data_IF_214520035703
#
_entry.id   IF_214520035703
#
_cell.length_a   1.000
_cell.length_b   1.000
_cell.length_c   1.000
_cell.angle_alpha   90.00
_cell.angle_beta   90.00
_cell.angle_gamma   90.00
#
_symmetry.space_group_name_H-M   'P 1'
#
loop_
_entity.id
_entity.type
_entity.pdbx_description
1 polymer ?
#
# COMPACT_ATOMS: atom_id res chain seq x y z
N UNK A 1 50.84 25.36 -1.34
CA UNK A 1 50.06 25.35 -0.78
C UNK A 1 48.92 24.75 -0.84
N UNK A 2 49.10 23.29 0.10
CA UNK A 2 48.31 22.48 0.16
C UNK A 2 46.62 22.56 0.68
N UNK A 3 45.73 22.18 -0.61
CA UNK A 3 44.49 22.08 0.08
C UNK A 3 44.01 20.90 0.80
N UNK A 4 44.04 21.35 2.16
CA UNK A 4 43.46 20.28 3.35
C UNK A 4 41.94 20.28 3.13
N UNK A 5 41.83 18.50 2.50
CA UNK A 5 40.10 18.20 3.30
C UNK A 5 40.70 18.46 4.47
N UNK A 6 39.08 18.84 4.56
CA UNK A 6 38.71 19.77 5.98
C UNK A 6 37.62 18.59 6.36
N UNK A 7 37.20 17.89 5.95
CA UNK A 7 36.03 16.89 6.10
C UNK A 7 36.65 15.50 6.74
N UNK A 8 37.36 15.37 7.23
CA UNK A 8 37.76 13.94 8.68
C UNK A 8 37.73 14.69 10.05
N UNK A 9 36.65 14.44 10.48
CA UNK A 9 36.16 14.33 12.11
C UNK A 9 37.67 13.60 12.88
N UNK A 10 38.13 13.91 13.48
CA UNK A 10 39.38 13.13 14.15
C UNK A 10 39.18 12.69 15.10
N UNK A 11 39.57 11.60 15.91
CA UNK A 11 39.61 10.72 16.74
C UNK A 11 39.32 11.46 17.85
N UNK A 12 40.27 12.59 18.26
CA UNK A 12 40.16 13.51 19.46
C UNK A 12 38.84 14.37 19.17
N UNK A 13 38.36 14.56 18.51
CA UNK A 13 36.73 15.56 18.13
C UNK A 13 35.96 14.86 18.71
N UNK A 14 35.93 13.21 18.59
CA UNK A 14 35.04 12.68 18.82
C UNK A 14 34.90 12.30 20.53
N UNK A 15 36.45 12.32 20.97
CA UNK A 15 36.68 11.99 22.03
C UNK A 15 36.22 13.76 23.05
N UNK A 16 36.42 14.40 22.52
CA UNK A 16 35.68 15.97 22.84
C UNK A 16 34.47 16.23 22.90
N UNK A 17 33.88 15.42 22.51
CA UNK A 17 32.53 15.49 22.08
C UNK A 17 31.83 14.78 23.15
N UNK A 18 32.27 13.29 23.32
CA UNK A 18 31.86 12.39 24.65
C UNK A 18 32.15 13.27 25.81
N UNK A 19 33.04 13.67 25.97
CA UNK A 19 33.21 14.11 27.28
C UNK A 19 32.13 15.62 27.66
N UNK A 20 31.71 15.93 26.65
CA UNK A 20 30.81 17.02 26.60
C UNK A 20 29.37 16.83 27.02
N UNK A 21 28.53 17.57 27.75
CA UNK A 21 27.00 17.31 27.86
C UNK A 21 26.00 17.08 26.93
N UNK A 22 26.89 17.85 25.30
CA UNK A 22 26.03 17.57 24.65
C UNK A 22 26.55 16.66 23.51
N UNK A 23 27.71 15.76 23.79
CA UNK A 23 28.62 15.37 23.38
C UNK A 23 27.73 14.23 22.02
N UNK A 24 26.61 13.68 22.57
CA UNK A 24 25.35 12.78 21.61
C UNK A 24 24.82 13.46 20.46
N UNK A 25 24.33 14.61 20.76
CA UNK A 25 23.97 15.71 19.39
C UNK A 25 25.24 15.68 18.46
N UNK A 26 26.30 15.88 18.55
CA UNK A 26 27.32 16.35 17.77
C UNK A 26 27.97 14.65 17.02
N UNK A 27 28.04 13.81 17.56
CA UNK A 27 28.33 12.78 17.05
C UNK A 27 26.89 11.79 16.23
N UNK A 28 25.38 12.55 16.67
CA UNK A 28 24.18 12.12 16.02
C UNK A 28 24.87 13.04 14.41
N UNK A 29 24.93 14.23 15.03
CA UNK A 29 25.08 14.91 13.55
C UNK A 29 26.20 14.56 12.67
N UNK A 30 27.62 14.18 12.99
CA UNK A 30 28.51 13.60 12.44
C UNK A 30 28.26 12.30 11.78
N UNK A 31 27.40 11.41 12.48
CA UNK A 31 26.73 10.02 11.78
C UNK A 31 26.00 10.38 10.88
N UNK A 32 25.25 11.48 10.67
CA UNK A 32 23.76 12.00 9.82
C UNK A 32 24.71 12.71 8.65
N UNK A 33 25.70 13.45 9.26
CA UNK A 33 25.98 14.45 7.89
C UNK A 33 26.73 13.30 6.98
N UNK A 34 28.02 12.12 7.44
CA UNK A 34 28.45 11.35 6.91
C UNK A 34 27.86 10.20 6.02
N UNK A 35 26.07 9.62 6.88
CA UNK A 35 25.10 8.62 6.43
C UNK A 35 25.76 7.28 6.60
N UNK A 36 26.75 7.33 7.97
CA UNK A 36 27.25 6.06 8.67
C UNK A 36 26.45 5.73 10.37
N UNK A 37 26.25 4.49 10.65
CA UNK A 37 26.07 4.97 11.90
C UNK A 37 27.27 4.75 13.14
N UNK A 38 26.45 5.47 14.67
CA UNK A 38 27.63 6.21 15.56
C UNK A 38 28.82 4.73 15.78
N UNK A 39 28.43 3.73 15.54
CA UNK A 39 29.52 2.61 15.90
C UNK A 39 30.27 2.65 14.33
N UNK A 40 30.16 2.92 13.63
CA UNK A 40 30.92 3.01 12.25
C UNK A 40 31.90 3.88 12.18
N UNK A 41 31.28 5.21 12.52
CA UNK A 41 31.96 6.22 12.97
C UNK A 41 32.90 6.11 14.12
N UNK A 42 33.03 5.62 14.59
CA UNK A 42 33.82 5.13 15.71
C UNK A 42 35.00 4.33 15.68
N UNK A 43 34.49 3.37 14.38
CA UNK A 43 35.59 2.41 14.09
C UNK A 43 36.17 3.45 13.21
N UNK A 44 35.73 4.22 12.54
CA UNK A 44 36.16 4.92 11.09
C UNK A 44 37.84 6.01 12.10
N UNK A 45 37.50 5.87 13.48
CA UNK A 45 38.35 6.59 14.30
C UNK A 45 39.02 5.99 15.17
N UNK A 46 39.04 4.82 15.21
CA UNK A 46 39.79 3.76 15.50
C UNK A 46 39.45 3.42 17.03
N UNK A 47 37.99 4.09 17.35
CA UNK A 47 37.54 3.87 19.09
C UNK A 47 36.79 2.62 19.08
N UNK A 48 36.53 2.21 20.59
CA UNK A 48 35.77 1.31 20.83
C UNK A 48 34.18 1.98 20.26
N UNK A 49 33.41 0.44 19.60
CA UNK A 49 32.03 0.81 19.31
C UNK A 49 31.41 0.71 20.34
N UNK A 50 31.69 0.63 21.41
CA UNK A 50 30.65 0.47 22.82
C UNK A 50 30.19 1.78 23.04
N UNK A 51 31.38 2.94 22.75
CA UNK A 51 30.96 4.20 22.81
C UNK A 51 29.96 4.56 22.16
N UNK A 52 29.43 4.14 21.06
CA UNK A 52 28.33 4.90 20.26
C UNK A 52 27.19 4.25 20.25
N UNK A 53 27.08 3.32 21.28
CA UNK A 53 25.87 2.35 21.91
C UNK A 53 24.62 2.94 22.42
N UNK A 54 25.17 4.43 22.84
CA UNK A 54 24.00 4.79 23.83
C UNK A 54 22.68 5.73 22.88
N UNK A 55 21.72 5.07 22.93
CA UNK A 55 20.46 5.30 22.81
C UNK A 55 20.10 6.80 22.54
N UNK A 56 20.55 7.80 22.64
CA UNK A 56 20.42 9.26 22.48
C UNK A 56 21.00 9.47 21.70
N UNK A 57 22.04 8.95 21.37
CA UNK A 57 22.44 9.43 20.00
C UNK A 57 21.80 8.72 18.68
N UNK A 58 21.28 7.68 18.98
CA UNK A 58 20.41 6.67 17.87
C UNK A 58 19.36 7.91 17.59
N UNK A 59 18.71 7.98 18.95
CA UNK A 59 17.08 8.74 18.68
C UNK A 59 17.53 10.35 18.14
N UNK A 60 19.18 10.91 18.49
CA UNK A 60 19.33 12.17 17.57
C UNK A 60 19.33 12.48 16.28
N UNK A 61 19.12 10.63 15.59
CA UNK A 61 19.63 10.93 14.54
C UNK A 61 18.39 10.64 13.45
N UNK A 62 17.43 9.78 14.35
CA UNK A 62 16.06 9.56 14.07
C UNK A 62 15.27 11.19 13.94
N UNK A 63 15.63 12.04 15.21
CA UNK A 63 15.50 13.35 15.16
C UNK A 63 15.85 14.00 14.01
N UNK A 64 16.95 14.11 13.13
CA UNK A 64 17.68 14.79 12.71
C UNK A 64 16.92 14.57 11.05
N UNK A 65 16.69 12.85 10.80
CA UNK A 65 15.76 12.58 9.64
C UNK A 65 14.89 12.95 9.33
N UNK A 66 13.97 13.08 10.77
CA UNK A 66 12.07 13.55 10.79
C UNK A 66 12.40 14.86 10.55
N UNK A 67 13.44 15.84 10.70
CA UNK A 67 13.22 17.08 10.91
C UNK A 67 13.76 17.81 9.31
N UNK A 68 14.26 16.99 8.78
CA UNK A 68 14.47 17.57 7.09
C UNK A 68 13.12 18.28 6.65
N UNK A 69 13.74 19.23 5.61
CA UNK A 69 12.58 20.16 5.25
C UNK A 69 12.49 18.80 3.46
N UNK A 70 13.71 18.67 3.25
CA UNK A 70 13.40 17.62 1.83
C UNK A 70 13.05 16.67 1.70
N UNK A 71 13.11 16.25 0.60
CA UNK A 71 12.64 14.09 0.02
C UNK A 71 13.99 13.73 1.14
N UNK A 72 13.98 12.62 1.73
CA UNK A 72 15.34 12.22 1.97
C UNK A 72 15.68 10.92 1.20
N UNK A 73 16.77 10.66 1.20
CA UNK A 73 17.72 9.69 -0.07
C UNK A 73 17.66 8.71 0.25
N UNK A 74 17.86 7.43 -0.35
CA UNK A 74 18.02 6.46 -0.14
C UNK A 74 18.91 5.71 0.58
N UNK A 75 19.84 6.76 0.74
CA UNK A 75 21.42 6.25 1.67
C UNK A 75 21.19 6.84 2.84
N UNK A 76 20.08 8.32 3.48
CA UNK A 76 19.27 8.30 4.62
C UNK A 76 18.77 7.10 5.13
N UNK A 77 17.66 6.78 4.36
CA UNK A 77 16.91 5.51 4.56
C UNK A 77 17.61 4.51 5.31
N UNK A 78 18.55 3.83 4.54
CA UNK A 78 19.70 3.17 4.89
C UNK A 78 20.29 3.09 6.14
N UNK A 79 20.80 4.27 6.37
CA UNK A 79 21.13 5.15 7.62
C UNK A 79 20.41 4.92 8.85
N UNK A 80 19.03 5.19 8.73
CA UNK A 80 17.83 4.88 9.86
C UNK A 80 17.45 3.17 10.14
N UNK A 81 17.85 2.71 9.08
CA UNK A 81 17.03 1.12 9.19
C UNK A 81 18.57 0.61 9.95
N UNK A 82 20.18 1.15 9.67
CA UNK A 82 21.02 0.24 10.39
C UNK A 82 21.44 1.05 11.86
N UNK A 83 20.68 2.02 12.06
CA UNK A 83 20.79 2.42 13.47
C UNK A 83 19.71 1.63 14.48
N UNK A 84 18.48 1.29 13.89
CA UNK A 84 17.24 0.83 14.43
C UNK A 84 17.76 -0.40 14.08
N UNK A 85 18.83 -1.35 13.80
CA UNK A 85 19.20 -2.10 13.94
C UNK A 85 20.01 -2.35 14.70
N UNK A 86 21.04 -1.27 15.46
CA UNK A 86 22.58 -1.29 15.92
C UNK A 86 21.75 -1.14 17.51
N UNK A 87 20.44 -0.56 17.78
CA UNK A 87 20.09 -0.05 19.09
C UNK A 87 19.45 -1.08 20.24
N UNK A 88 19.90 -0.72 21.14
CA UNK A 88 19.01 -1.66 22.54
C UNK A 88 17.43 -1.93 22.19
N UNK A 89 16.77 -3.03 22.32
CA UNK A 89 15.10 -3.35 22.01
C UNK A 89 14.28 -1.75 22.55
N UNK A 90 14.37 -1.76 23.35
CA UNK A 90 13.81 -0.51 24.79
C UNK A 90 13.55 0.59 23.65
N UNK A 91 15.05 0.90 23.57
CA UNK A 91 15.48 2.48 22.64
C UNK A 91 14.88 2.20 21.27
N UNK A 92 14.73 1.15 20.12
CA UNK A 92 14.76 0.65 19.27
C UNK A 92 13.04 0.89 18.94
N UNK A 93 12.09 0.54 20.25
CA UNK A 93 10.51 0.72 19.86
C UNK A 93 10.18 2.35 19.96
N UNK A 94 11.08 2.65 20.55
CA UNK A 94 10.85 4.53 20.95
C UNK A 94 11.34 4.95 19.91
N UNK A 95 12.10 4.85 18.73
CA UNK A 95 12.75 5.25 17.64
C UNK A 95 11.39 4.79 16.62
N UNK A 96 11.38 3.54 16.36
CA UNK A 96 10.03 3.25 15.24
C UNK A 96 9.16 4.12 15.43
N UNK A 97 8.37 4.19 16.93
CA UNK A 97 7.14 4.68 17.36
C UNK A 97 7.85 6.41 16.55
N UNK A 98 8.73 6.90 16.97
CA UNK A 98 8.91 8.43 16.25
C UNK A 98 8.84 8.58 15.12
N UNK A 99 9.74 7.58 14.31
CA UNK A 99 9.51 7.37 13.06
C UNK A 99 8.09 7.17 12.05
N UNK A 100 7.34 6.05 12.89
CA UNK A 100 5.85 5.99 12.25
C UNK A 100 5.33 7.53 12.65
N UNK A 101 5.07 8.10 13.79
CA UNK A 101 4.31 9.42 13.64
C UNK A 101 4.40 10.45 13.24
N UNK A 102 5.91 10.80 12.97
CA UNK A 102 6.25 11.96 12.40
C UNK A 102 7.03 12.15 10.87
N UNK A 103 7.41 10.89 10.20
CA UNK A 103 7.16 10.92 8.66
C UNK A 103 5.93 10.60 8.25
N UNK A 104 5.52 11.42 7.30
CA UNK A 104 4.19 11.07 6.63
C UNK A 104 4.69 9.56 5.53
N UNK A 105 3.02 9.31 5.77
CA UNK A 105 3.41 8.49 4.88
C UNK A 105 3.31 8.40 3.15
N UNK A 106 3.26 9.42 2.85
CA UNK A 106 3.52 9.72 1.27
C UNK A 106 5.02 9.52 1.38
N UNK A 107 5.97 10.09 2.46
CA UNK A 107 7.30 10.09 2.22
C UNK A 107 7.63 8.39 2.92
N UNK A 108 6.89 7.83 3.52
CA UNK A 108 7.32 6.63 3.92
C UNK A 108 7.02 5.79 2.10
N UNK A 109 6.09 6.00 1.93
CA UNK A 109 5.46 4.97 0.89
C UNK A 109 6.53 4.81 -0.79
N UNK A 110 7.24 5.93 -0.72
CA UNK A 110 8.08 6.28 -1.58
C UNK A 110 9.75 4.99 -1.17
N UNK A 111 9.72 4.26 0.25
CA UNK A 111 10.69 3.54 0.44
C UNK A 111 10.21 2.53 0.90
N UNK A 112 10.03 1.80 -0.10
CA UNK A 112 9.70 -0.14 0.65
C UNK A 112 10.35 -0.77 1.13
N UNK A 113 11.78 -0.32 1.55
CA UNK A 113 12.83 -0.82 2.40
C UNK A 113 12.31 -0.66 3.72
N UNK A 114 12.15 0.77 3.96
CA UNK A 114 11.88 1.27 4.83
C UNK A 114 10.60 0.63 5.92
N UNK A 115 9.24 0.20 5.20
CA UNK A 115 8.79 -0.08 5.29
C UNK A 115 8.38 -1.56 5.51
N UNK A 116 9.12 -2.13 4.35
CA UNK A 116 9.50 -4.09 4.53
C UNK A 116 9.82 -3.94 5.29
N UNK A 117 11.55 -3.26 6.31
CA UNK A 117 12.04 -3.48 7.85
C UNK A 117 10.64 -3.40 8.70
N UNK A 118 10.36 -2.42 8.63
CA UNK A 118 9.24 -2.15 10.04
C UNK A 118 8.20 -3.59 9.93
N UNK A 119 7.82 -3.14 8.75
CA UNK A 119 6.95 -4.82 8.34
C UNK A 119 7.62 -5.99 8.98
N UNK A 120 8.39 -6.60 8.81
CA UNK A 120 9.42 -7.83 9.46
C UNK A 120 9.88 -7.46 10.95
N UNK A 121 9.44 -6.43 11.45
CA UNK A 121 9.93 -6.49 12.80
C UNK A 121 8.54 -6.07 14.11
N UNK A 122 7.84 -5.75 13.58
CA UNK A 122 6.65 -5.11 14.04
C UNK A 122 5.22 -5.30 13.14
N UNK A 123 5.21 -6.28 12.28
CA UNK A 123 3.44 -6.65 11.52
C UNK A 123 2.80 -7.38 12.18
N UNK A 124 1.51 -7.47 12.72
CA UNK A 124 0.98 -8.32 13.30
C UNK A 124 0.88 -9.66 13.02
N UNK A 125 1.15 -10.33 11.81
CA UNK A 125 1.09 -11.26 11.03
C UNK A 125 2.44 -11.72 10.85
N UNK A 126 3.47 -11.55 11.84
CA UNK A 126 4.93 -11.62 11.48
C UNK A 126 5.37 -12.62 12.57
N UNK A 127 5.84 -13.37 12.75
CA UNK A 127 6.12 -14.59 13.93
C UNK A 127 7.04 -13.88 15.07
N UNK A 128 6.91 -13.77 16.13
CA UNK A 128 8.07 -12.97 17.06
C UNK A 128 7.45 -11.26 16.96
N UNK A 129 6.84 -10.90 16.54
CA UNK A 129 6.12 -9.11 15.71
C UNK A 129 6.42 -8.84 17.72
N UNK A 130 6.89 -7.28 16.93
CA UNK A 130 6.93 -6.67 18.56
C UNK A 130 5.93 -5.63 18.64
N UNK A 131 4.65 -5.88 17.56
CA UNK A 131 3.00 -4.84 17.22
C UNK A 131 2.99 -4.57 18.94
N UNK A 132 3.02 -5.54 19.53
CA UNK A 132 1.84 -5.06 20.71
C UNK A 132 2.89 -4.11 21.88
N UNK A 133 3.89 -3.80 21.17
CA UNK A 133 4.74 -2.63 22.36
C UNK A 133 4.79 -1.64 21.09
N UNK A 134 4.03 -1.12 20.52
CA UNK A 134 3.62 0.11 19.54
C UNK A 134 2.54 0.19 20.25
N UNK A 135 2.62 1.45 20.55
CA UNK A 135 1.41 2.34 21.05
C UNK A 135 0.29 2.62 19.91
N UNK A 136 -1.20 3.01 19.90
CA UNK A 136 -2.13 2.91 19.31
C UNK A 136 -1.88 4.09 17.88
N UNK A 137 -1.40 5.01 18.58
CA UNK A 137 -0.67 6.30 17.20
C UNK A 137 0.07 5.53 16.22
N UNK A 138 0.98 4.61 16.75
CA UNK A 138 2.21 3.94 15.79
C UNK A 138 1.47 2.89 15.07
N UNK A 139 0.52 2.08 15.50
CA UNK A 139 -0.18 1.10 15.06
C UNK A 139 -1.39 1.78 14.10
N UNK A 140 -1.93 2.68 14.24
CA UNK A 140 -2.24 3.43 13.06
C UNK A 140 -1.63 4.09 11.74
N UNK A 141 -0.45 5.01 12.29
CA UNK A 141 0.78 5.70 10.92
C UNK A 141 0.94 4.53 10.84
N UNK A 142 1.72 3.10 10.96
CA UNK A 142 2.15 1.88 10.33
C UNK A 142 1.30 1.39 9.83
N UNK A 143 0.03 1.32 9.61
CA UNK A 143 -1.19 0.61 8.50
C UNK A 143 -1.08 1.82 7.75
N UNK A 144 -1.23 3.11 7.58
CA UNK A 144 -1.52 3.88 6.47
C UNK A 144 -0.13 3.69 5.90
N UNK A 145 1.42 3.78 6.13
CA UNK A 145 2.68 3.39 5.38
C UNK A 145 2.53 2.22 4.63
N UNK A 146 2.28 1.07 5.43
CA UNK A 146 1.96 0.21 4.51
C UNK A 146 0.91 0.52 3.42
N UNK A 147 -0.36 1.16 3.20
CA UNK A 147 -1.44 1.19 2.50
C UNK A 147 -0.62 2.33 1.86
N UNK A 148 -0.28 3.33 2.01
CA UNK A 148 0.77 3.88 0.97
C UNK A 148 1.73 3.74 0.23
N UNK A 149 2.48 2.30 0.49
CA UNK A 149 3.36 1.59 0.13
C UNK A 149 2.29 0.80 -1.00
N UNK A 150 1.88 0.20 -0.67
CA UNK A 150 0.81 -0.61 -1.66
C UNK A 150 -0.16 -0.19 -2.85
N UNK A 151 -0.83 0.79 -2.51
CA UNK A 151 -1.71 2.06 -3.43
C UNK A 151 -0.76 1.95 -4.76
N UNK A 152 0.66 2.91 -4.15
CA UNK A 152 2.18 3.06 -5.26
C UNK A 152 2.20 2.01 -5.79
N UNK A 153 2.31 0.64 -5.38
CA UNK A 153 2.29 0.08 -6.57
C UNK A 153 1.60 -0.16 -7.43
N UNK A 154 0.09 0.02 -6.74
CA UNK A 154 -0.99 -0.39 -7.78
C UNK A 154 -0.98 0.66 -8.74
N UNK A 155 -0.86 2.38 -8.34
CA UNK A 155 -0.87 3.44 -8.83
C UNK A 155 0.05 3.00 -10.19
N UNK A 156 1.17 2.57 -9.95
CA UNK A 156 2.17 2.73 -10.80
C UNK A 156 1.94 1.48 -11.93
N UNK A 157 1.28 0.62 -11.39
CA UNK A 157 1.38 -0.86 -12.41
C UNK A 157 -0.14 -0.32 -13.29
N UNK A 158 -1.09 0.42 -12.66
CA UNK A 158 -2.28 1.23 -13.49
C UNK A 158 -1.49 1.87 -14.60
N UNK A 159 -0.63 2.96 -13.89
CA UNK A 159 -0.07 3.58 -14.86
C UNK A 159 1.02 2.83 -16.34
N UNK A 160 1.73 1.95 -16.06
CA UNK A 160 2.28 1.31 -16.65
C UNK A 160 1.11 0.79 -17.83
N UNK A 161 0.36 -0.09 -17.24
CA UNK A 161 -0.60 -1.23 -18.20
C UNK A 161 -1.37 0.24 -19.12
N UNK A 162 -2.04 1.69 -18.72
CA UNK A 162 -2.38 2.46 -19.89
C UNK A 162 -0.82 2.76 -20.64
N UNK A 163 -0.36 2.79 -20.50
CA UNK A 163 1.28 3.21 -21.49
C UNK A 163 1.04 2.03 -22.40
N UNK A 164 1.50 0.67 -22.46
CA UNK A 164 1.99 -0.12 -22.88
C UNK A 164 0.68 -1.21 -23.63
N UNK A 165 -0.78 -1.00 -22.81
CA UNK A 165 -1.68 -2.13 -23.96
C UNK A 165 -2.40 -0.89 -24.83
N UNK A 166 -2.56 -2.12 -25.76
CA UNK A 166 -2.93 -1.15 -27.02
C UNK A 166 -4.71 -1.37 -26.92
N UNK A 167 -5.19 -0.37 -26.06
CA UNK A 167 -6.77 -0.79 -25.47
C UNK A 167 -7.49 0.18 -26.11
N UNK A 168 -9.21 0.01 -26.19
CA UNK A 168 -10.37 0.85 -26.59
C UNK A 168 -10.00 1.78 -25.34
N UNK A 169 -10.66 3.02 -26.29
CA UNK A 169 -10.52 4.54 -24.95
C UNK A 169 -11.27 4.71 -23.76
N UNK A 170 -12.75 3.66 -24.27
CA UNK A 170 -13.56 3.38 -23.03
C UNK A 170 -12.86 2.80 -21.71
N UNK A 171 -12.07 1.44 -22.33
CA UNK A 171 -11.77 0.83 -21.19
C UNK A 171 -10.44 1.53 -20.48
N UNK A 172 -9.70 2.32 -21.02
CA UNK A 172 -8.71 3.03 -20.78
C UNK A 172 -9.10 4.15 -19.81
N UNK A 173 -10.40 4.49 -20.25
CA UNK A 173 -11.20 5.82 -19.01
C UNK A 173 -12.13 4.86 -17.99
N UNK A 174 -11.89 3.49 -17.86
CA UNK A 174 -12.18 2.41 -16.73
C UNK A 174 -11.28 2.29 -16.06
N UNK A 175 -9.85 1.89 -16.16
CA UNK A 175 -8.80 1.65 -15.98
C UNK A 175 -8.43 2.90 -14.69
N UNK A 176 -8.33 4.63 -15.65
CA UNK A 176 -8.53 5.15 -14.70
C UNK A 176 -8.90 5.73 -13.67
N UNK A 177 -10.16 5.79 -14.23
CA UNK A 177 -11.55 5.84 -13.42
C UNK A 177 -11.22 4.55 -11.75
N UNK A 178 -11.04 3.62 -11.85
CA UNK A 178 -10.92 2.48 -10.99
C UNK A 178 -10.00 3.04 -10.09
N UNK A 179 -8.58 3.25 -10.70
CA UNK A 179 -7.35 3.64 -9.94
C UNK A 179 -7.73 5.11 -9.17
N UNK A 180 -8.67 6.46 -9.77
CA UNK A 180 -8.93 7.79 -8.62
C UNK A 180 -9.72 7.13 -8.14
N UNK A 181 -11.02 6.59 -8.31
CA UNK A 181 -11.67 6.04 -7.22
C UNK A 181 -10.77 5.18 -6.02
N UNK A 182 -10.39 4.30 -6.04
CA UNK A 182 -9.52 3.36 -5.34
C UNK A 182 -8.47 4.45 -4.40
N UNK A 183 -8.19 5.76 -4.94
CA UNK A 183 -7.27 6.27 -4.27
C UNK A 183 -7.99 7.02 -3.16
N UNK A 184 -9.03 7.06 -2.84
CA UNK A 184 -9.87 7.49 -1.67
C UNK A 184 -9.85 6.54 -0.53
N UNK A 185 -9.39 5.25 -0.88
CA UNK A 185 -9.40 4.09 0.32
C UNK A 185 -7.98 3.98 0.49
N UNK A 186 -6.74 4.61 0.14
CA UNK A 186 -5.54 3.73 -0.25
C UNK A 186 -4.75 3.58 1.10
N UNK A 187 -4.99 4.46 2.40
CA UNK A 187 -5.04 4.30 3.47
C UNK A 187 -5.08 3.08 4.35
N UNK A 188 -6.39 2.36 3.82
CA UNK A 188 -7.27 1.44 4.03
C UNK A 188 -6.68 -0.07 4.08
N UNK A 189 -5.50 -0.20 2.82
CA UNK A 189 -5.39 -1.72 2.30
C UNK A 189 -4.17 -2.30 3.29
N UNK A 190 -4.45 -3.08 3.60
CA UNK A 190 -3.35 -4.20 4.48
C UNK A 190 -2.28 -4.89 3.65
N UNK A 191 -3.67 -5.08 2.71
CA UNK A 191 -2.40 -6.21 1.59
C UNK A 191 -3.15 -6.09 0.26
N UNK A 192 -1.94 -5.71 -1.26
CA UNK A 192 -3.51 -5.79 -2.34
C UNK A 192 -2.19 -7.43 -3.29
N UNK A 193 -3.42 -7.77 -3.66
CA UNK A 193 -2.97 -8.87 -5.22
C UNK A 193 -3.22 -8.33 -6.02
N UNK A 194 -2.89 -8.40 -6.98
CA UNK A 194 -2.45 -7.93 -8.77
C UNK A 194 -3.01 -9.83 -9.44
N UNK A 195 -3.71 -9.46 -9.70
CA UNK A 195 -3.95 -10.41 -11.32
C UNK A 195 -4.12 -10.22 -11.97
N UNK A 196 -3.24 -10.38 -13.21
CA UNK A 196 -3.24 -10.09 -15.06
C UNK A 196 -3.48 -11.07 -15.97
N UNK A 197 -4.43 -10.76 -16.50
CA UNK A 197 -4.76 -11.78 -18.21
C UNK A 197 -3.41 -12.33 -18.50
N UNK A 198 -3.16 -13.28 -18.83
CA UNK A 198 -1.93 -13.54 -19.94
C UNK A 198 -1.29 -12.59 -21.45
N UNK A 199 -2.49 -12.01 -21.89
CA UNK A 199 -2.68 -10.69 -22.53
C UNK A 199 -1.60 -9.41 -21.92
N UNK A 200 -1.79 -9.44 -20.96
CA UNK A 200 -1.27 -8.18 -20.14
C UNK A 200 0.66 -8.24 -19.68
N UNK A 201 0.57 -9.51 -19.79
CA UNK A 201 1.92 -10.00 -19.25
C UNK A 201 3.36 -9.36 -20.04
N UNK A 202 3.06 -9.14 -21.43
CA UNK A 202 3.98 -8.56 -21.95
C UNK A 202 4.26 -7.07 -21.37
N UNK A 203 3.28 -6.14 -20.75
CA UNK A 203 3.18 -5.07 -19.97
C UNK A 203 4.60 -5.06 -19.23
N UNK A 204 4.44 -6.01 -18.51
CA UNK A 204 5.93 -6.28 -17.05
C UNK A 204 7.21 -6.65 -17.45
N UNK A 205 7.20 -7.65 -18.20
CA UNK A 205 8.21 -8.19 -18.96
C UNK A 205 9.41 -7.04 -18.76
N UNK A 206 10.52 -6.87 -18.15
CA UNK A 206 11.51 -5.75 -17.90
C UNK A 206 10.99 -4.43 -17.06
N UNK A 207 10.25 -5.07 -16.32
CA UNK A 207 9.35 -3.79 -15.44
C UNK A 207 10.09 -4.00 -14.00
N UNK A 208 9.63 -2.61 -13.45
CA UNK A 208 10.44 -3.15 -11.62
C UNK A 208 9.39 -4.23 -11.35
N UNK A 209 7.95 -4.19 -11.87
CA UNK A 209 7.30 -5.36 -11.61
C UNK A 209 7.20 -6.70 -11.68
N UNK A 210 8.27 -7.43 -12.43
CA UNK A 210 8.78 -8.20 -13.09
C UNK A 210 9.30 -9.82 -11.70
N UNK A 211 9.30 -9.02 -10.54
CA UNK A 211 9.50 -9.74 -9.43
C UNK A 211 9.04 -9.29 -8.52
N UNK A 212 7.51 -8.61 -8.89
CA UNK A 212 6.83 -7.93 -7.66
C UNK A 212 5.23 -9.71 -7.30
N UNK A 213 4.60 -9.36 -6.09
CA UNK A 213 3.68 -9.79 -5.81
C UNK A 213 2.54 -10.14 -7.02
N UNK A 214 2.32 -10.27 -8.10
CA UNK A 214 1.63 -10.16 -9.12
C UNK A 214 1.26 -11.60 -9.52
N UNK A 215 0.62 -12.00 -10.05
CA UNK A 215 -0.24 -13.48 -10.34
C UNK A 215 -0.54 -12.92 -11.86
N UNK A 216 0.14 -13.89 -13.09
CA UNK A 216 -0.89 -14.31 -13.64
C UNK A 216 -2.49 -15.36 -13.09
N UNK A 217 -3.61 -14.73 -14.10
CA UNK A 217 -4.59 -15.02 -14.49
C UNK A 217 -4.52 -16.77 -15.18
N UNK A 218 -5.09 -17.91 -14.65
CA UNK A 218 -5.42 -19.04 -15.44
C UNK A 218 -6.67 -18.73 -16.45
N UNK A 219 -6.30 -18.82 -18.33
CA UNK A 219 -7.48 -18.61 -18.95
C UNK A 219 -8.46 -19.59 -18.36
N UNK A 220 -9.83 -19.05 -19.16
CA UNK A 220 -10.96 -19.82 -18.46
C UNK A 220 -11.80 -19.47 -19.71
N UNK A 221 -11.61 -18.87 -20.62
CA UNK A 221 -12.52 -18.51 -21.79
C UNK A 221 -13.06 -17.44 -21.85
N UNK A 222 -13.29 -16.12 -20.40
CA UNK A 222 -13.26 -14.84 -19.92
C UNK A 222 -12.94 -13.99 -21.15
N UNK A 223 -13.50 -12.97 -21.65
CA UNK A 223 -12.63 -11.73 -21.66
C UNK A 223 -11.72 -11.22 -20.73
N UNK A 224 -10.61 -10.80 -20.96
CA UNK A 224 -9.59 -10.36 -20.72
C UNK A 224 -9.72 -8.89 -19.80
N UNK A 225 -9.77 -9.21 -18.75
CA UNK A 225 -9.55 -8.21 -17.15
C UNK A 225 -8.53 -8.37 -16.55
N UNK A 226 -7.80 -7.10 -15.86
CA UNK A 226 -7.11 -7.18 -14.70
C UNK A 226 -8.20 -7.37 -13.43
N UNK A 227 -7.29 -7.34 -12.24
CA UNK A 227 -8.06 -8.01 -11.04
C UNK A 227 -7.11 -7.42 -10.21
N UNK A 228 -7.92 -6.70 -9.21
CA UNK A 228 -7.43 -6.57 -7.90
C UNK A 228 -7.92 -6.83 -6.39
N UNK A 229 -7.28 -7.07 -5.93
CA UNK A 229 -7.90 -8.32 -4.75
C UNK A 229 -7.29 -6.56 -3.50
N UNK A 230 -8.09 -6.33 -2.78
CA UNK A 230 -7.49 -5.41 -1.73
C UNK A 230 -8.07 -5.96 -0.56
N UNK A 231 -7.15 -6.13 0.80
CA UNK A 231 -7.58 -6.48 2.32
C UNK A 231 -7.79 -5.14 2.61
N UNK A 232 -9.56 -4.99 3.13
CA UNK A 232 -9.35 -3.72 4.61
C UNK A 232 -9.16 -4.64 6.19
N UNK A 233 -9.26 -5.64 6.25
CA UNK A 233 -9.14 -6.71 8.00
C UNK A 233 -10.00 -7.17 7.40
N UNK A 234 -11.33 -7.03 7.78
CA UNK A 234 -12.84 -7.60 8.06
C UNK A 234 -13.41 -7.66 6.48
N UNK A 235 -12.77 -7.21 5.88
CA UNK A 235 -13.78 -7.48 4.34
C UNK A 235 -12.66 -7.80 3.27
N UNK A 236 -12.63 -8.81 2.16
CA UNK A 236 -12.11 -8.77 0.97
C UNK A 236 -12.74 -8.16 0.15
N UNK A 237 -12.04 -7.15 -1.24
CA UNK A 237 -12.49 -6.49 -2.52
C UNK A 237 -12.07 -7.08 -3.39
N UNK A 238 -12.78 -8.18 -4.32
CA UNK A 238 -12.17 -8.06 -6.18
C UNK A 238 -12.98 -7.11 -6.48
N UNK A 239 -11.93 -6.22 -7.36
CA UNK A 239 -12.26 -5.60 -8.33
C UNK A 239 -11.72 -5.96 -9.55
N UNK A 240 -12.77 -6.08 -10.66
CA UNK A 240 -12.90 -6.30 -12.45
C UNK A 240 -12.49 -4.92 -13.13
N UNK A 241 -11.45 -4.48 -13.32
CA UNK A 241 -11.18 -3.06 -13.70
C UNK A 241 -11.68 -2.76 -15.31
N UNK A 242 -11.71 -3.74 -16.21
CA UNK A 242 -12.07 -3.05 -17.34
C UNK A 242 -12.77 -4.14 -17.63
N UNK A 243 -13.57 -4.06 -19.37
CA UNK A 243 -14.28 -4.92 -19.84
C UNK A 243 -15.62 -4.94 -19.75
N UNK A 244 -17.13 -5.70 -20.26
CA UNK A 244 -18.25 -5.27 -20.11
C UNK A 244 -18.35 -6.38 -18.94
N UNK A 245 -18.13 -7.17 -18.17
CA UNK A 245 -17.77 -7.68 -17.48
C UNK A 245 -17.38 -7.22 -15.54
N UNK A 246 -17.32 -6.37 -16.13
CA UNK A 246 -16.54 -4.88 -14.80
C UNK A 246 -17.34 -5.15 -13.50
N UNK A 247 -16.41 -5.79 -12.29
CA UNK A 247 -17.61 -5.34 -11.60
C UNK A 247 -16.94 -5.27 -9.98
N UNK A 248 -17.18 -5.05 -8.84
CA UNK A 248 -16.45 -5.53 -7.55
C UNK A 248 -17.59 -6.51 -6.81
N UNK A 249 -16.51 -7.57 -6.15
CA UNK A 249 -17.31 -7.99 -5.46
C UNK A 249 -16.43 -8.06 -3.91
N UNK A 250 -17.62 -7.67 -2.59
CA UNK A 250 -17.24 -7.68 -1.51
C UNK A 250 -17.54 -9.24 -0.85
N UNK A 251 -16.69 -9.70 0.26
CA UNK A 251 -16.48 -10.66 0.33
C UNK A 251 -16.46 -10.31 2.10
N UNK A 252 -17.14 -10.22 3.08
CA UNK A 252 -17.35 -10.24 4.67
C UNK A 252 -16.53 -11.02 5.15
N UNK A 253 -15.26 -11.46 5.98
CA UNK A 253 -14.29 -12.43 6.36
C UNK A 253 -15.39 -13.36 7.13
N UNK A 254 -16.09 -12.67 8.03
CA UNK A 254 -17.36 -13.06 8.93
C UNK A 254 -18.43 -14.32 8.51
N UNK A 255 -18.76 -13.90 7.21
CA UNK A 255 -20.30 -14.36 6.35
C UNK A 255 -19.09 -15.85 5.18
N UNK A 256 -17.64 -15.13 4.68
CA UNK A 256 -16.74 -16.26 3.63
C UNK A 256 -15.85 -16.49 4.48
N UNK A 257 -15.23 -17.46 5.55
CA UNK A 257 -14.51 -18.10 6.36
C UNK A 257 -13.67 -18.65 5.19
N UNK A 258 -12.40 -18.39 5.22
CA UNK A 258 -11.30 -18.47 4.52
C UNK A 258 -11.19 -18.44 3.59
N UNK A 259 -12.22 -16.88 3.12
CA UNK A 259 -11.74 -16.48 1.62
C UNK A 259 -10.20 -15.60 1.60
N UNK A 260 -10.07 -15.20 2.27
CA UNK A 260 -8.32 -14.07 2.77
C UNK A 260 -7.87 -15.48 1.91
N UNK A 261 -7.59 -16.86 2.39
CA UNK A 261 -6.59 -17.66 1.74
C UNK A 261 -6.91 -17.81 0.26
N UNK A 262 -8.09 -18.13 0.04
CA UNK A 262 -8.53 -18.20 -1.20
C UNK A 262 -8.16 -17.46 -2.22
N UNK A 263 -8.48 -15.88 -1.79
CA UNK A 263 -7.61 -15.19 -2.99
C UNK A 263 -6.35 -14.60 -2.74
N UNK A 264 -5.93 -14.47 -1.52
CA UNK A 264 -4.40 -14.25 -1.76
C UNK A 264 -3.37 -15.44 -1.54
N UNK A 265 -3.49 -16.92 -1.04
CA UNK A 265 -3.01 -17.65 -1.15
C UNK A 265 -2.83 -18.89 -2.10
N UNK A 266 -4.09 -18.86 -3.32
CA UNK A 266 -4.21 -20.03 -3.80
C UNK A 266 -3.29 -19.07 -4.98
N UNK A 267 -2.14 -20.00 -5.41
CA UNK A 267 -1.21 -19.78 -6.16
C UNK A 267 -1.60 -19.58 -7.69
N UNK A 268 -3.09 -19.99 -8.15
CA UNK A 268 -3.41 -19.92 -9.89
C UNK A 268 -5.15 -19.40 -9.44
N UNK A 269 -5.49 -18.38 -9.85
CA UNK A 269 -6.84 -17.85 -10.03
C UNK A 269 -7.30 -17.35 -11.35
N UNK A 270 -8.75 -17.97 -11.70
CA UNK A 270 -9.30 -17.62 -12.72
C UNK A 270 -10.03 -16.69 -12.42
N UNK A 271 -10.91 -16.21 -13.53
CA UNK A 271 -12.27 -15.05 -13.55
C UNK A 271 -12.90 -15.72 -13.88
N UNK A 272 -13.56 -16.63 -13.84
CA UNK A 272 -14.26 -17.60 -13.54
C UNK A 272 -14.23 -18.35 -11.78
N UNK A 273 -13.41 -18.62 -11.07
CA UNK A 273 -12.85 -19.12 -10.44
C UNK A 273 -13.45 -17.65 -9.16
N UNK A 274 -12.67 -16.47 -9.62
CA UNK A 274 -13.16 -15.48 -8.36
C UNK A 274 -14.90 -14.93 -8.34
N UNK A 275 -15.68 -15.13 -9.56
CA UNK A 275 -17.04 -15.27 -10.17
C UNK A 275 -17.51 -16.44 -8.88
N UNK A 276 -17.47 -17.54 -8.87
CA UNK A 276 -17.71 -18.96 -8.61
C UNK A 276 -17.66 -18.53 -6.66
N UNK A 277 -16.59 -18.00 -6.33
CA UNK A 277 -16.77 -17.60 -4.73
C UNK A 277 -17.66 -16.56 -4.27
N UNK A 278 -18.78 -16.39 -5.09
CA UNK A 278 -20.01 -15.15 -4.51
C UNK A 278 -19.04 -14.27 -4.36
N UNK A 279 -19.57 -13.57 -2.73
CA UNK A 279 -19.29 -12.26 -2.65
C UNK A 279 -20.82 -11.45 -2.73
N UNK A 280 -20.29 -10.28 -2.19
CA UNK A 280 -21.95 -8.96 -2.22
C UNK A 280 -21.40 -8.68 -3.97
N UNK A 281 -22.00 -8.25 -4.79
CA UNK A 281 -21.41 -8.24 -6.19
C UNK A 281 -21.84 -6.66 -6.44
N UNK A 282 -21.59 -5.90 -7.28
CA UNK A 282 -21.99 -4.42 -7.48
C UNK A 282 -21.51 -3.94 -8.78
N UNK A 283 -22.30 -3.18 -9.48
CA UNK A 283 -21.83 -2.99 -10.99
C UNK A 283 -20.77 -1.80 -10.98
N UNK A 284 -20.38 -1.46 -12.62
CA UNK A 284 -19.68 -0.14 -12.87
C UNK A 284 -20.30 0.23 -13.65
N UNK A 285 -21.99 0.62 -13.56
CA UNK A 285 -22.75 1.27 -14.58
C UNK A 285 -23.13 2.73 -13.52
N UNK A 286 -23.58 3.57 -14.35
CA UNK A 286 -24.21 4.95 -14.49
C UNK A 286 -23.73 5.27 -12.94
N UNK A 287 -23.44 6.40 -12.68
CA UNK A 287 -23.28 6.48 -11.10
C UNK A 287 -22.68 5.54 -9.99
N UNK A 288 -21.50 4.30 -10.90
CA UNK A 288 -21.19 3.41 -10.09
C UNK A 288 -20.52 3.96 -8.59
N UNK A 289 -19.26 4.89 -8.93
CA UNK A 289 -18.52 5.87 -7.65
C UNK A 289 -19.43 5.82 -6.73
N UNK A 290 -20.84 6.58 -6.65
CA UNK A 290 -21.53 6.95 -5.59
C UNK A 290 -22.59 6.10 -4.84
N UNK A 291 -22.92 4.49 -5.88
CA UNK A 291 -23.89 3.26 -5.02
C UNK A 291 -22.65 2.77 -4.40
N UNK A 292 -21.17 2.69 -4.97
CA UNK A 292 -20.16 2.21 -4.32
C UNK A 292 -19.83 2.47 -3.26
N UNK A 293 -19.26 3.57 -2.79
CA UNK A 293 -19.41 4.21 -1.52
C UNK A 293 -20.19 4.08 -0.71
N UNK A 294 -21.47 4.45 -1.05
CA UNK A 294 -22.61 3.80 -0.32
C UNK A 294 -22.41 2.18 0.36
N UNK A 295 -22.34 1.80 -0.69
CA UNK A 295 -21.77 0.38 0.06
C UNK A 295 -20.78 0.03 1.20
N UNK A 296 -19.65 0.68 0.58
CA UNK A 296 -18.80 0.58 1.24
C UNK A 296 -18.41 1.28 2.75
N UNK A 297 -19.59 2.24 2.75
CA UNK A 297 -19.77 2.75 3.84
C UNK A 297 -20.42 2.02 4.87
N UNK A 298 -21.85 1.52 4.13
CA UNK A 298 -22.77 0.56 4.99
C UNK A 298 -21.90 -0.65 5.56
N UNK A 299 -20.42 -1.06 5.05
CA UNK A 299 -19.70 -1.84 5.89
C UNK A 299 -18.67 -1.27 6.82
N UNK A 300 -18.80 -0.57 7.55
CA UNK A 300 -18.02 0.55 8.18
C UNK A 300 -16.15 1.03 7.16
N UNK A 301 -16.16 0.74 5.98
CA UNK A 301 -15.27 1.46 4.75
C UNK A 301 -15.41 2.64 4.39
N UNK A 302 -14.45 3.46 5.18
CA UNK A 302 -15.07 4.83 4.81
C UNK A 302 -13.64 5.39 4.17
N UNK A 303 -13.60 6.07 3.58
CA UNK A 303 -12.55 6.66 2.49
C UNK A 303 -11.14 7.57 3.74
N UNK A 304 -9.97 7.59 3.23
CA UNK A 304 -8.73 8.31 3.90
C UNK A 304 -9.58 9.37 4.66
N UNK A 305 -9.01 9.40 6.30
CA UNK A 305 -8.61 10.26 6.87
C UNK A 305 -9.03 11.71 6.67
N UNK A 306 -9.60 12.90 6.59
CA UNK A 306 -10.25 14.29 5.91
C UNK A 306 -10.37 14.04 4.82
N UNK A 307 -10.75 13.32 3.60
CA UNK A 307 -11.78 12.88 2.65
C UNK A 307 -12.50 14.32 2.83
N UNK A 308 -12.31 15.39 1.86
CA UNK A 308 -13.54 16.13 1.73
C UNK A 308 -14.00 16.81 0.08
N UNK A 309 -13.03 15.67 -0.71
CA UNK A 309 -13.49 15.52 -1.99
C UNK A 309 -13.38 14.06 -2.58
N UNK A 310 -13.98 13.16 -3.45
CA UNK A 310 -13.23 12.18 -4.38
C UNK A 310 -12.63 12.89 -5.43
N UNK A 311 -11.39 11.66 -5.94
CA UNK A 311 -10.70 11.76 -6.49
C UNK A 311 -11.67 10.90 -7.74
N UNK A 312 -11.67 11.36 -9.49
CA UNK A 312 -12.15 10.82 -10.26
C UNK A 312 -13.35 11.24 -10.48
N UNK A 313 -14.07 12.05 -9.56
CA UNK A 313 -15.55 12.60 -10.12
C UNK A 313 -15.27 14.21 -10.35
N UNK A 314 -16.03 14.50 -10.81
CA UNK A 314 -16.42 16.29 -11.01
C UNK A 314 -17.52 16.86 -9.89
N UNK A 315 -17.03 18.07 -9.75
CA UNK A 315 -17.51 18.79 -9.08
C UNK A 315 -19.24 19.24 -9.77
N UNK A 316 -19.88 18.72 -8.89
CA UNK A 316 -20.32 18.87 -7.38
C UNK A 316 -20.24 17.49 -7.05
N UNK A 317 -20.58 16.71 -8.21
CA UNK A 317 -20.51 15.18 -7.23
C UNK A 317 -19.66 14.59 -6.97
N UNK A 318 -18.03 15.48 -6.42
CA UNK A 318 -17.00 14.80 -5.97
C UNK A 318 -17.08 14.92 -4.20
N UNK A 319 -18.24 16.27 -3.90
CA UNK A 319 -17.65 16.61 -2.75
C UNK A 319 -18.08 15.42 -1.77
N UNK A 320 -17.56 15.26 -0.14
CA UNK A 320 -17.72 13.94 0.09
C UNK A 320 -18.17 14.52 1.48
N UNK A 321 -18.81 14.20 2.78
CA UNK A 321 -18.93 14.34 4.23
C UNK A 321 -19.19 12.94 4.62
N UNK A 322 -18.18 12.42 5.79
CA UNK A 322 -18.44 10.85 6.43
C UNK A 322 -19.47 10.50 6.95
N UNK A 323 -20.24 11.94 7.39
CA UNK A 323 -21.69 11.39 8.14
C UNK A 323 -22.61 11.20 6.51
N UNK A 324 -22.82 12.15 5.39
CA UNK A 324 -23.83 11.83 4.22
C UNK A 324 -23.07 10.92 3.44
N UNK A 325 -21.93 11.04 3.57
CA UNK A 325 -21.16 10.44 1.92
C UNK A 325 -21.60 11.38 0.58
N UNK A 326 -21.12 10.57 -0.41
CA UNK A 326 -21.20 11.36 -1.75
C UNK A 326 -22.61 12.29 -1.36
N UNK A 327 -22.75 12.90 -2.56
CA UNK A 327 -23.81 13.52 -3.23
C UNK A 327 -24.67 12.61 -3.74
N UNK A 328 -26.32 13.07 -3.12
CA UNK A 328 -27.35 11.89 -3.52
C UNK A 328 -27.65 12.45 -5.18
N UNK A 329 -28.04 11.68 -5.78
CA UNK A 329 -28.22 11.86 -7.38
C UNK A 329 -29.51 12.13 -7.29
N UNK A 330 -29.85 12.79 -8.52
CA UNK A 330 -31.14 13.49 -9.06
C UNK A 330 -32.25 12.01 -9.01
N UNK A 331 -33.48 12.30 -9.12
CA UNK A 331 -34.56 11.46 -9.62
C UNK A 331 -34.32 10.88 -11.61
N UNK A 332 -33.76 12.03 -12.21
CA UNK A 332 -33.48 11.39 -13.68
C UNK A 332 -32.15 10.95 -13.77
N UNK A 333 -31.53 11.01 -13.11
CA UNK A 333 -30.01 10.67 -13.24
C UNK A 333 -30.13 8.53 -12.31
N UNK A 334 -31.02 8.37 -11.55
CA UNK A 334 -31.41 7.51 -10.76
C UNK A 334 -32.15 6.67 -11.83
N UNK A 335 -32.79 7.21 -12.71
CA UNK A 335 -33.77 6.17 -13.30
C UNK A 335 -32.91 5.69 -14.87
N UNK A 336 -31.68 6.75 -14.76
CA UNK A 336 -31.13 6.58 -16.16
C UNK A 336 -30.17 5.48 -16.08
N UNK A 337 -29.96 5.41 -14.63
CA UNK A 337 -29.01 4.34 -13.93
C UNK A 337 -29.74 3.16 -13.57
N UNK A 338 -30.98 3.03 -13.18
CA UNK A 338 -31.80 1.75 -13.41
C UNK A 338 -32.17 1.10 -14.81
N UNK A 339 -32.26 1.97 -15.47
CA UNK A 339 -32.75 1.81 -17.17
C UNK A 339 -30.85 0.35 -17.38
N UNK A 340 -29.78 1.73 -17.31
CA UNK A 340 -28.31 0.53 -17.33
C UNK A 340 -28.79 -0.29 -16.50
N UNK A 341 -28.69 -0.69 -15.41
CA UNK A 341 -28.81 -1.83 -14.72
C UNK A 341 -29.45 -3.33 -15.03
N UNK A 342 -30.98 -2.79 -15.58
CA UNK A 342 -31.23 -3.76 -16.18
C UNK A 342 -30.71 -4.64 -16.93
N UNK A 343 -29.82 -4.35 -17.75
CA UNK A 343 -29.04 -4.68 -19.33
C UNK A 343 -28.27 -5.21 -18.81
N UNK A 344 -27.48 -4.76 -17.39
CA UNK A 344 -26.23 -5.53 -17.12
C UNK A 344 -26.38 -6.73 -16.17
N UNK A 345 -27.58 -6.75 -15.69
CA UNK A 345 -28.17 -7.89 -14.89
C UNK A 345 -27.89 -9.20 -15.72
N UNK A 346 -28.77 -8.93 -17.21
CA UNK A 346 -29.29 -9.63 -17.96
C UNK A 346 -27.71 -10.54 -18.30
N UNK A 347 -26.61 -9.36 -18.71
CA UNK A 347 -25.11 -10.22 -19.04
C UNK A 347 -24.39 -10.58 -17.78
N UNK A 348 -24.65 -10.52 -16.63
CA UNK A 348 -24.03 -10.92 -15.20
C UNK A 348 -24.69 -12.07 -15.07
N UNK A 349 -25.85 -12.35 -15.65
CA UNK A 349 -26.56 -14.08 -15.11
C UNK A 349 -25.57 -15.01 -15.98
N UNK A 350 -25.85 -14.36 -17.26
CA UNK A 350 -25.52 -15.49 -18.52
C UNK A 350 -23.59 -15.81 -17.40
N UNK A 351 -23.34 -14.70 -17.58
CA UNK A 351 -21.56 -14.80 -16.79
C UNK A 351 -21.48 -15.47 -15.89
N UNK A 352 -22.52 -15.43 -14.96
CA UNK A 352 -22.03 -16.15 -13.27
C UNK A 352 -23.03 -17.47 -13.59
N UNK A 353 -23.39 -18.41 -14.73
CA UNK A 353 -23.56 -19.51 -15.06
C UNK A 353 -22.75 -20.20 -15.55
N UNK A 354 -21.65 -19.60 -16.03
CA UNK A 354 -20.43 -19.57 -17.45
C UNK A 354 -19.45 -20.06 -16.04
N UNK A 355 -19.76 -18.98 -15.11
CA UNK A 355 -18.48 -19.16 -14.08
C UNK A 355 -18.86 -20.48 -13.25
N UNK A 356 -20.33 -20.75 -13.18
CA UNK A 356 -20.80 -22.43 -11.79
C UNK A 356 -20.14 -23.31 -12.70
N UNK A 357 -20.52 -23.56 -14.31
CA UNK A 357 -20.91 -24.51 -14.96
C UNK A 357 -19.13 -25.06 -15.02
N UNK A 358 -18.54 -23.87 -15.02
CA UNK A 358 -16.83 -24.00 -15.37
C UNK A 358 -16.30 -24.99 -14.04
N UNK A 359 -16.76 -23.84 -12.72
CA UNK A 359 -16.35 -24.66 -11.58
C UNK A 359 -16.68 -25.99 -11.38
N UNK A 360 -17.76 -26.55 -11.34
CA UNK A 360 -19.02 -27.57 -11.48
C UNK A 360 -18.32 -28.62 -12.36
N UNK A 361 -17.66 -28.51 -13.21
CA UNK A 361 -17.01 -29.57 -14.03
C UNK A 361 -15.52 -29.91 -14.08
N UNK A 362 -14.81 -28.91 -13.34
CA UNK A 362 -13.71 -29.04 -12.40
C UNK A 362 -13.59 -29.77 -11.50
N UNK A 363 -14.57 -30.07 -10.63
CA UNK A 363 -14.71 -30.34 -9.52
C UNK A 363 -15.58 -31.30 -9.58
N UNK A 364 -15.92 -31.95 -10.85
CA UNK A 364 -16.81 -33.23 -10.70
C UNK A 364 -15.79 -34.12 -11.82
N UNK A 365 -14.87 -34.10 -11.91
CA UNK A 365 -13.97 -34.49 -12.84
C UNK A 365 -12.97 -35.47 -12.28
N UNK A 366 -12.98 -35.66 -10.85
CA UNK A 366 -11.88 -36.86 -10.08
C UNK A 366 -12.24 -37.57 -9.82
#
# INVERSE_FOLDING_TARGET
>A
MSNKNSDSISPVDILLALADNQGDRQIASWSFQKLITPKKLLEEAGLPKSLGSKPEIFIGIIKRFINQENNPSLKQVNLIINCLQEMPAESQVHGVESLLIRVSKEIAGEFSILVNWVKQNYGISIPNSRWEELSLPAKFAFQNWIGALNYGYFMRLVNLLLEELTIQNWEQNQLKSRRDFWSNYSDRFERIRILLPPSSQQAIIGSEFEHQDISLLNEDGSAPTEVCIFDFGHCCIVEFFRGPGSETRIFDCGVYPGIKSQLFDAPQLSLKRLRYLGGKVHDHRYLWQVHCEKLLRTRDIYPNQGTQYFKGLHFPHNQYSRETGLPTPSSSEQAERDRKLEMWEREMRDIKEAARQFCERASGGN
#
